data_IF_063351514820
#
_entry.id   IF_063351514820
#
_cell.length_a   1.000
_cell.length_b   1.000
_cell.length_c   1.000
_cell.angle_alpha   90.00
_cell.angle_beta   90.00
_cell.angle_gamma   90.00
#
_symmetry.space_group_name_H-M   'P 1'
#
loop_
_entity.id
_entity.type
_entity.pdbx_description
1 polymer ?
#
# COMPACT_ATOMS: atom_id res chain seq x y z
N UNK A 1 6.61 9.81 8.57
CA UNK A 1 5.53 9.22 9.23
C UNK A 1 6.34 8.50 10.00
N UNK A 2 5.87 8.26 11.46
CA UNK A 2 5.99 7.24 12.64
C UNK A 2 5.22 5.65 12.08
N UNK A 3 5.73 4.84 12.30
CA UNK A 3 5.31 3.22 12.11
C UNK A 3 3.53 3.38 13.23
N UNK A 4 3.84 3.83 14.29
CA UNK A 4 2.90 4.29 15.35
C UNK A 4 1.61 5.27 14.79
N UNK A 5 2.13 5.79 13.44
CA UNK A 5 1.42 7.34 13.12
C UNK A 5 1.11 6.17 11.75
N UNK A 6 1.57 5.80 10.74
CA UNK A 6 1.16 4.91 10.02
C UNK A 6 -0.22 3.91 10.26
N UNK A 7 0.29 2.92 11.50
CA UNK A 7 -0.69 2.05 11.84
C UNK A 7 -2.21 2.65 12.07
N UNK A 8 -1.84 3.98 12.77
CA UNK A 8 -3.26 4.58 13.04
C UNK A 8 -3.68 5.10 12.02
N UNK A 9 -3.28 5.69 10.81
CA UNK A 9 -3.73 6.30 9.41
C UNK A 9 -4.22 4.96 9.48
N UNK A 10 -4.01 4.10 8.78
CA UNK A 10 -4.58 2.52 8.43
C UNK A 10 -6.11 2.06 8.70
N UNK A 11 -6.02 2.22 10.84
CA UNK A 11 -7.22 2.14 11.31
C UNK A 11 -8.16 2.70 11.04
N UNK A 12 -7.67 4.37 11.12
CA UNK A 12 -8.98 5.36 10.93
C UNK A 12 -9.05 5.20 9.47
N UNK A 13 -8.52 4.62 8.26
CA UNK A 13 -9.21 4.40 6.97
C UNK A 13 -9.64 3.15 6.87
N UNK A 14 -9.43 2.75 8.24
CA UNK A 14 -10.37 1.53 7.60
C UNK A 14 -9.97 0.11 6.83
N UNK A 15 -8.27 0.21 6.50
CA UNK A 15 -7.74 -0.77 5.77
C UNK A 15 -7.91 -2.04 6.30
N UNK A 16 -7.92 -2.86 5.33
CA UNK A 16 -7.53 -4.22 6.18
C UNK A 16 -6.40 -4.85 5.57
N UNK A 17 -5.85 -5.06 6.81
CA UNK A 17 -4.00 -5.08 6.20
C UNK A 17 -3.61 -6.27 7.96
N UNK A 18 -2.98 -7.19 7.16
CA UNK A 18 -2.07 -8.10 8.37
C UNK A 18 -0.83 -7.33 8.59
N UNK A 19 -0.10 -7.37 9.72
CA UNK A 19 1.44 -7.18 10.18
C UNK A 19 1.99 -8.01 9.63
N UNK A 20 2.72 -8.26 8.89
CA UNK A 20 3.85 -9.55 8.60
C UNK A 20 5.20 -9.21 8.32
N UNK A 21 5.95 -10.21 8.64
CA UNK A 21 7.43 -9.83 8.58
C UNK A 21 8.08 -10.16 10.06
N UNK A 22 9.44 -9.50 10.17
CA UNK A 22 10.05 -9.31 11.38
C UNK A 22 8.88 -9.06 12.38
N UNK A 23 8.16 -8.14 12.24
CA UNK A 23 6.78 -7.46 13.31
C UNK A 23 5.88 -8.18 14.04
N UNK A 24 5.55 -9.21 13.35
CA UNK A 24 4.97 -10.23 13.54
C UNK A 24 5.68 -11.39 14.38
N UNK A 25 7.14 -11.63 14.49
CA UNK A 25 7.36 -12.79 15.44
C UNK A 25 7.06 -12.58 16.88
N UNK A 26 7.35 -11.05 17.36
CA UNK A 26 7.28 -11.02 19.06
C UNK A 26 6.01 -11.68 19.77
N UNK A 27 4.80 -11.42 18.82
CA UNK A 27 3.59 -12.15 19.07
C UNK A 27 3.83 -13.58 19.40
N UNK A 28 4.94 -14.14 19.38
CA UNK A 28 5.25 -15.83 18.79
C UNK A 28 6.46 -15.67 19.41
N UNK A 29 7.02 -14.85 20.18
CA UNK A 29 8.16 -15.51 21.09
C UNK A 29 9.34 -15.36 20.79
N UNK A 30 9.23 -14.72 19.27
CA UNK A 30 10.66 -14.85 18.37
C UNK A 30 11.20 -13.40 18.32
N UNK A 31 12.29 -12.58 18.92
CA UNK A 31 12.53 -11.49 18.22
C UNK A 31 13.30 -11.75 16.50
N UNK A 32 13.53 -10.54 16.23
CA UNK A 32 14.48 -10.35 14.43
C UNK A 32 14.03 -8.93 14.34
N UNK A 33 15.36 -7.77 14.67
CA UNK A 33 15.71 -7.04 14.42
C UNK A 33 15.34 -6.99 12.86
N UNK A 34 14.85 -5.69 12.04
CA UNK A 34 14.62 -5.40 10.76
C UNK A 34 14.33 -3.55 11.08
N UNK A 35 14.75 -3.42 10.19
CA UNK A 35 14.91 -1.68 9.40
C UNK A 35 13.39 -1.35 8.61
N UNK A 36 12.90 -2.30 8.05
CA UNK A 36 11.56 -2.23 7.67
C UNK A 36 9.82 -2.63 8.42
N UNK A 37 8.97 -2.40 7.67
CA UNK A 37 7.93 -2.76 8.32
C UNK A 37 6.85 -3.54 7.44
N UNK A 38 6.55 -4.37 7.34
CA UNK A 38 5.42 -5.04 5.72
C UNK A 38 4.43 -5.51 5.98
N UNK A 39 2.84 -5.06 5.14
CA UNK A 39 1.78 -5.08 5.40
C UNK A 39 1.35 -6.18 4.11
N UNK A 40 0.27 -7.34 4.35
CA UNK A 40 -0.28 -7.56 4.07
C UNK A 40 -1.49 -7.12 3.37
N UNK A 41 -1.99 -6.93 2.45
CA UNK A 41 -3.22 -5.91 2.36
C UNK A 41 -3.83 -6.74 1.68
N UNK A 42 -5.66 -6.89 2.09
CA UNK A 42 -6.49 -8.01 1.21
C UNK A 42 -6.67 -7.02 0.08
N UNK A 43 -6.53 -7.40 -0.98
CA UNK A 43 -6.48 -7.48 -3.10
C UNK A 43 -7.65 -6.96 -3.36
N UNK A 44 -8.46 -6.27 -2.44
CA UNK A 44 -9.48 -5.56 -2.87
C UNK A 44 -9.61 -4.33 -3.51
N UNK A 45 -9.87 -3.43 -4.69
CA UNK A 45 -10.24 -2.21 -5.23
C UNK A 45 -10.49 -1.63 -4.18
N UNK A 46 -11.56 -1.66 -3.09
CA UNK A 46 -11.95 -0.68 -2.55
C UNK A 46 -10.66 -0.19 -1.21
N UNK A 47 -10.22 -1.68 -0.88
CA UNK A 47 -9.22 -2.09 0.10
C UNK A 47 -7.85 -1.16 -0.01
N UNK A 48 -7.20 -1.62 -1.70
CA UNK A 48 -6.19 -0.90 -2.26
C UNK A 48 -6.41 1.05 -1.94
N UNK A 49 -7.36 1.26 -2.56
CA UNK A 49 -7.88 2.49 -2.37
C UNK A 49 -7.86 3.47 -1.07
N UNK A 50 -8.13 2.67 0.01
CA UNK A 50 -8.39 3.14 1.62
C UNK A 50 -6.05 3.38 2.07
N UNK A 51 -6.19 2.16 1.60
CA UNK A 51 -4.30 2.13 1.77
C UNK A 51 -3.97 2.98 0.84
N UNK A 52 -3.86 3.76 -0.30
CA UNK A 52 -3.02 4.76 -0.59
C UNK A 52 -3.72 6.12 -0.24
N UNK A 53 -4.70 6.07 0.40
CA UNK A 53 -5.26 7.34 0.93
C UNK A 53 -4.70 7.81 2.73
N UNK A 54 -4.57 6.42 3.28
CA UNK A 54 -4.09 6.58 4.60
C UNK A 54 -2.70 6.18 4.58
N UNK A 55 -1.47 6.14 3.50
CA UNK A 55 -0.24 5.93 3.11
C UNK A 55 0.34 7.59 3.00
N UNK A 56 -0.98 8.27 2.36
CA UNK A 56 -0.29 9.73 2.70
C UNK A 56 0.50 10.15 1.45
N UNK A 57 0.78 9.40 0.60
CA UNK A 57 2.21 9.64 -0.28
C UNK A 57 1.74 9.92 -1.33
N UNK A 58 2.80 11.64 -1.92
CA UNK A 58 2.31 12.51 -2.85
C UNK A 58 2.64 11.66 -4.22
N UNK A 59 4.05 10.65 -3.49
CA UNK A 59 4.57 9.69 -5.17
C UNK A 59 4.41 8.60 -5.40
N UNK A 60 2.77 8.35 -4.92
CA UNK A 60 2.24 6.99 -5.48
C UNK A 60 1.39 7.71 -6.81
N UNK A 61 1.25 8.52 -7.11
CA UNK A 61 0.43 9.15 -7.92
C UNK A 61 0.56 8.66 -9.31
N UNK A 62 1.20 7.68 -9.67
CA UNK A 62 0.66 6.62 -10.83
C UNK A 62 0.56 5.01 -10.80
N UNK A 63 -0.56 4.78 -10.12
CA UNK A 63 -1.25 3.69 -10.40
C UNK A 63 -0.57 2.70 -11.54
N UNK A 64 -0.39 1.60 -11.61
CA UNK A 64 -0.14 0.78 -12.35
C UNK A 64 -1.74 0.46 -13.65
N UNK A 65 -2.51 1.07 -13.30
CA UNK A 65 -3.70 0.95 -14.01
C UNK A 65 -3.89 2.63 -14.24
N UNK A 66 -3.44 3.80 -14.00
CA UNK A 66 -3.00 4.89 -14.26
C UNK A 66 -2.15 4.53 -15.74
N UNK A 67 -1.30 3.95 -15.55
CA UNK A 67 -0.22 3.66 -16.84
C UNK A 67 -0.37 3.05 -17.54
N UNK A 68 -1.40 2.06 -17.44
CA UNK A 68 -1.89 0.90 -18.29
C UNK A 68 -2.99 1.64 -19.07
N UNK A 69 -3.65 2.39 -18.63
CA UNK A 69 -4.71 3.62 -19.37
C UNK A 69 -4.07 4.93 -19.79
N UNK A 70 -2.99 5.15 -19.52
CA UNK A 70 -2.05 6.18 -20.17
C UNK A 70 -1.25 5.10 -21.51
N UNK A 71 -0.97 4.46 -21.70
CA UNK A 71 -0.63 3.40 -22.81
C UNK A 71 -1.53 3.21 -23.55
N UNK A 72 -2.86 2.81 -22.94
CA UNK A 72 -4.16 2.90 -24.30
C UNK A 72 -4.26 3.83 -24.60
N UNK A 73 -4.08 5.03 -24.15
CA UNK A 73 -4.66 5.75 -24.55
C UNK A 73 -3.42 6.64 -25.96
N UNK A 74 -2.28 6.44 -25.47
CA UNK A 74 -1.15 6.90 -26.18
C UNK A 74 -0.76 5.76 -27.29
N UNK A 75 -1.41 4.48 -27.50
CA UNK A 75 -1.51 3.79 -28.46
C UNK A 75 -2.68 3.95 -29.71
N UNK A 76 -3.55 4.12 -28.97
CA UNK A 76 -5.15 5.09 -29.96
C UNK A 76 -4.90 6.04 -30.56
N UNK A 77 -3.70 7.06 -30.40
CA UNK A 77 -3.46 8.18 -31.18
C UNK A 77 -2.23 8.15 -32.39
N UNK A 78 -1.75 6.52 -32.24
CA UNK A 78 -0.93 6.00 -33.42
C UNK A 78 -1.73 5.97 -34.46
N UNK A 79 -2.19 6.19 -35.44
CA UNK A 79 -2.65 5.69 -36.56
C UNK A 79 -2.56 7.60 -37.48
N UNK A 80 -1.68 7.40 -38.83
CA UNK A 80 -1.88 8.09 -39.40
C UNK A 80 -3.01 8.06 -40.12
#
# INVERSE_FOLDING_TARGET
>A
MTIKKLLHSLQEHNVRFLVIGAWALPAHGYVRNTGDIDFFIEPTKRNAKRTKEAANRDRDKLDLIELYKIRESKNKVKVP
#
